data_IF_160010589361
#
_entry.id   IF_160010589361
#
_cell.length_a   1.000
_cell.length_b   1.000
_cell.length_c   1.000
_cell.angle_alpha   90.00
_cell.angle_beta   90.00
_cell.angle_gamma   90.00
#
_symmetry.space_group_name_H-M   'P 1'
#
loop_
_entity.id
_entity.type
_entity.pdbx_description
1 polymer ?
#
# COMPACT_ATOMS: atom_id res chain seq x y z
N UNK A 1 31.04 -43.57 64.09
CA UNK A 1 31.73 -44.57 62.84
C UNK A 1 31.36 -43.42 61.60
N UNK A 2 32.43 -42.64 61.00
CA UNK A 2 31.83 -41.94 59.25
C UNK A 2 32.36 -43.00 58.46
N UNK A 3 31.55 -43.36 57.09
CA UNK A 3 31.00 -43.70 56.12
C UNK A 3 31.80 -42.77 55.29
N UNK A 4 32.94 -43.91 55.00
CA UNK A 4 33.99 -42.71 53.68
C UNK A 4 33.29 -43.52 52.58
N UNK A 5 32.43 -42.51 51.73
CA UNK A 5 31.79 -42.62 50.52
C UNK A 5 33.16 -42.24 49.12
N UNK A 6 33.75 -43.53 48.77
CA UNK A 6 34.60 -43.45 47.59
C UNK A 6 34.45 -42.63 46.57
N UNK A 7 35.64 -41.90 46.16
CA UNK A 7 35.42 -40.89 45.04
C UNK A 7 35.08 -41.11 43.98
N UNK A 8 35.40 -42.72 43.61
CA UNK A 8 34.62 -43.37 42.27
C UNK A 8 33.10 -43.29 42.39
N UNK A 9 32.37 -43.17 43.63
CA UNK A 9 30.97 -43.04 43.21
C UNK A 9 30.10 -41.68 42.61
N UNK A 10 31.42 -40.62 43.23
CA UNK A 10 31.30 -39.43 42.93
C UNK A 10 31.40 -38.74 41.28
N UNK A 11 32.29 -39.50 40.63
CA UNK A 11 32.52 -39.97 39.34
C UNK A 11 31.32 -40.79 38.18
N UNK A 12 30.28 -41.34 38.92
CA UNK A 12 29.57 -41.91 38.32
C UNK A 12 28.19 -41.14 38.05
N UNK A 13 27.80 -40.77 39.54
CA UNK A 13 26.74 -39.86 39.48
C UNK A 13 27.10 -37.99 38.13
N UNK A 14 27.91 -37.81 37.96
CA UNK A 14 28.66 -36.88 37.21
C UNK A 14 27.98 -36.96 35.57
N UNK A 15 28.37 -38.06 35.32
CA UNK A 15 28.17 -38.78 34.07
C UNK A 15 26.63 -38.70 33.78
N UNK A 16 25.78 -38.59 34.58
CA UNK A 16 24.09 -38.76 34.77
C UNK A 16 23.68 -37.67 33.81
N UNK A 17 24.26 -36.63 34.17
CA UNK A 17 23.44 -35.34 34.39
C UNK A 17 23.73 -34.81 32.90
N UNK A 18 24.19 -35.31 32.41
CA UNK A 18 24.60 -34.62 30.83
C UNK A 18 23.84 -34.85 29.79
N UNK A 19 22.66 -35.71 29.80
CA UNK A 19 21.18 -36.45 29.27
C UNK A 19 20.11 -34.96 29.45
N UNK A 20 20.31 -34.18 29.77
CA UNK A 20 18.87 -33.20 29.38
C UNK A 20 19.17 -32.91 27.56
N UNK A 21 18.19 -33.43 26.93
CA UNK A 21 17.50 -33.74 25.42
C UNK A 21 17.75 -32.39 25.65
N UNK A 22 18.31 -31.49 24.18
CA UNK A 22 17.85 -30.23 23.56
C UNK A 22 16.32 -30.61 23.53
N UNK A 23 15.62 -30.62 23.97
CA UNK A 23 14.12 -30.67 23.16
C UNK A 23 14.65 -28.86 22.44
N UNK A 24 14.21 -29.28 21.17
CA UNK A 24 14.60 -28.28 20.22
C UNK A 24 13.00 -27.82 20.17
N UNK A 25 12.85 -26.60 21.24
CA UNK A 25 11.67 -25.96 21.26
C UNK A 25 11.23 -25.65 19.60
N UNK A 26 9.74 -26.39 18.87
CA UNK A 26 9.80 -25.85 17.37
C UNK A 26 9.79 -24.63 17.32
N UNK A 27 11.08 -24.00 16.25
CA UNK A 27 10.92 -22.58 16.29
C UNK A 27 9.50 -22.47 15.59
N UNK A 28 8.72 -21.38 16.42
CA UNK A 28 7.23 -20.95 15.61
C UNK A 28 8.14 -20.47 14.76
N UNK A 29 7.62 -21.21 13.01
CA UNK A 29 8.14 -21.14 11.71
C UNK A 29 7.58 -19.27 11.28
N UNK A 30 8.49 -18.90 11.16
CA UNK A 30 8.61 -17.36 10.76
C UNK A 30 7.48 -17.04 9.90
N UNK A 31 6.87 -16.15 10.54
CA UNK A 31 5.33 -15.61 10.20
C UNK A 31 5.64 -14.03 9.24
N UNK A 32 5.58 -14.22 8.03
CA UNK A 32 5.01 -13.27 6.60
C UNK A 32 3.73 -12.85 6.40
N UNK A 33 3.64 -11.49 6.86
CA UNK A 33 2.91 -11.16 6.61
C UNK A 33 2.23 -9.86 5.40
N UNK A 34 1.85 -10.13 4.46
CA UNK A 34 1.21 -9.98 3.16
C UNK A 34 0.44 -8.57 2.84
N UNK A 35 0.59 -7.25 3.52
CA UNK A 35 -0.63 -6.42 3.09
C UNK A 35 -0.92 -6.67 1.48
N UNK A 36 -2.11 -5.96 1.32
CA UNK A 36 -2.79 -5.26 0.13
C UNK A 36 -4.26 -4.85 0.35
N UNK A 37 -4.07 -3.73 -0.62
CA UNK A 37 -5.40 -2.93 -0.83
C UNK A 37 -6.28 -3.14 -1.77
N UNK A 38 -7.60 -3.66 -1.29
CA UNK A 38 -8.57 -4.10 -2.24
C UNK A 38 -9.99 -2.75 -1.79
N UNK A 39 -10.22 -2.26 -3.27
CA UNK A 39 -11.58 -1.64 -2.60
C UNK A 39 -12.87 -2.19 -2.87
N UNK A 40 -12.52 -3.46 -3.80
CA UNK A 40 -13.89 -4.30 -4.54
C UNK A 40 -14.22 -5.67 -4.26
N UNK A 41 -13.42 -6.21 -3.93
CA UNK A 41 -13.62 -7.59 -4.79
C UNK A 41 -12.24 -8.03 -3.46
N UNK A 42 -13.49 -8.35 -1.77
CA UNK A 42 -12.95 -8.95 -0.68
C UNK A 42 -12.59 -10.44 -0.62
N UNK A 43 -13.44 -11.34 -1.15
CA UNK A 43 -13.18 -13.05 -1.56
C UNK A 43 -12.33 -12.74 -3.27
N UNK A 44 -12.52 -12.39 -4.03
CA UNK A 44 -12.02 -12.76 -5.02
C UNK A 44 -10.70 -12.39 -4.75
N UNK A 45 -10.40 -10.98 -4.27
CA UNK A 45 -8.91 -10.48 -3.78
C UNK A 45 -7.96 -11.56 -3.33
N UNK A 46 -8.65 -12.15 -2.26
CA UNK A 46 -8.19 -13.40 -1.27
C UNK A 46 -7.81 -14.78 -2.29
N UNK A 47 -8.50 -14.75 -2.95
CA UNK A 47 -8.73 -16.65 -3.30
C UNK A 47 -7.47 -16.22 -4.77
N UNK A 48 -6.89 -14.92 -4.89
CA UNK A 48 -6.05 -14.71 -6.25
C UNK A 48 -4.60 -14.80 -5.64
N UNK A 49 -4.38 -14.77 -4.23
CA UNK A 49 -3.53 -15.14 -3.70
C UNK A 49 -2.95 -15.96 -3.15
N UNK A 50 -3.80 -16.90 -3.11
CA UNK A 50 -3.77 -18.17 -2.53
C UNK A 50 -2.69 -18.91 -3.02
N UNK A 51 -2.99 -19.29 -3.78
CA UNK A 51 -1.18 -20.23 -4.71
C UNK A 51 -0.11 -19.76 -4.36
N UNK A 52 0.03 -18.25 -4.76
CA UNK A 52 1.08 -17.36 -4.35
C UNK A 52 1.68 -18.04 -2.46
N UNK A 53 0.49 -17.29 -2.35
CA UNK A 53 1.21 -17.61 -0.64
C UNK A 53 1.75 -18.88 -0.47
N UNK A 54 0.59 -20.35 -0.83
CA UNK A 54 1.23 -21.47 -0.66
C UNK A 54 2.78 -21.84 -1.35
N UNK A 55 2.83 -21.22 -2.49
CA UNK A 55 4.26 -21.39 -2.77
C UNK A 55 5.38 -20.49 -1.92
N UNK A 56 5.17 -19.62 -1.94
CA UNK A 56 6.13 -18.27 -0.82
C UNK A 56 6.17 -19.47 0.14
N UNK A 57 5.31 -19.77 0.93
CA UNK A 57 5.49 -20.33 2.17
C UNK A 57 6.50 -21.75 2.26
N UNK A 58 6.21 -22.58 1.03
CA UNK A 58 6.96 -23.75 0.70
C UNK A 58 8.14 -23.47 0.58
N UNK A 59 8.32 -22.53 -0.25
CA UNK A 59 9.95 -21.79 -0.43
C UNK A 59 11.12 -21.11 0.40
N UNK A 60 10.08 -20.54 1.06
CA UNK A 60 11.06 -19.90 2.49
C UNK A 60 10.94 -20.57 3.80
N UNK A 61 9.72 -21.64 3.88
CA UNK A 61 9.80 -22.27 5.09
C UNK A 61 9.04 -21.41 6.02
N UNK A 62 8.39 -20.47 5.75
CA UNK A 62 7.23 -19.13 6.86
C UNK A 62 6.05 -20.09 6.45
N UNK A 63 5.41 -19.31 7.47
CA UNK A 63 3.97 -19.04 7.79
C UNK A 63 3.20 -17.65 6.82
N UNK A 64 2.77 -18.01 5.81
CA UNK A 64 2.92 -16.52 5.26
C UNK A 64 1.00 -16.00 5.12
N UNK A 65 0.67 -15.31 5.10
CA UNK A 65 -0.53 -14.91 5.80
C UNK A 65 -0.76 -13.78 4.51
N UNK A 66 -2.26 -13.63 4.51
CA UNK A 66 -2.79 -12.33 3.70
C UNK A 66 -3.57 -11.29 4.74
N UNK A 67 -3.05 -10.52 4.77
CA UNK A 67 -4.37 -9.21 5.48
C UNK A 67 -4.38 -8.35 4.26
N UNK A 68 -5.61 -8.37 3.81
CA UNK A 68 -6.45 -7.23 2.96
C UNK A 68 -6.96 -6.07 3.81
N UNK A 69 -6.81 -5.13 3.68
CA UNK A 69 -7.49 -3.59 3.83
C UNK A 69 -7.92 -3.39 2.80
N UNK A 70 -9.24 -2.76 3.18
CA UNK A 70 -10.19 -1.97 1.97
C UNK A 70 -10.53 -0.10 2.34
N UNK A 71 -9.57 0.07 3.24
CA UNK A 71 -9.35 1.47 3.05
C UNK A 71 -7.58 1.72 2.97
N UNK A 72 -7.26 2.81 2.57
CA UNK A 72 -6.04 3.31 2.69
C UNK A 72 -4.99 3.57 3.81
N UNK A 73 -6.42 4.51 4.78
CA UNK A 73 -6.13 4.90 5.89
C UNK A 73 -5.15 3.86 7.07
N UNK A 74 -6.56 2.62 6.82
CA UNK A 74 -5.39 1.42 7.68
C UNK A 74 -4.33 0.88 7.15
N UNK A 75 -4.72 0.85 5.62
CA UNK A 75 -2.81 0.13 5.48
C UNK A 75 -1.63 1.16 5.65
N UNK A 76 -1.89 2.79 5.70
CA UNK A 76 -1.07 3.38 6.36
C UNK A 76 -1.07 3.56 7.11
N UNK A 77 -1.56 2.82 8.40
CA UNK A 77 -1.63 2.48 9.90
C UNK A 77 -0.84 1.59 9.97
N UNK A 78 -1.05 0.45 9.16
CA UNK A 78 -0.12 -0.97 9.16
C UNK A 78 1.21 -0.87 8.81
N UNK A 79 1.41 -0.28 7.64
CA UNK A 79 2.58 0.63 7.13
C UNK A 79 3.67 1.14 8.09
N UNK A 80 3.24 2.37 8.75
CA UNK A 80 4.07 3.15 9.85
C UNK A 80 4.30 1.86 11.05
N UNK A 81 3.29 1.30 11.71
CA UNK A 81 3.73 -0.03 12.70
C UNK A 81 4.47 -0.73 11.80
N UNK A 82 4.64 -0.70 10.50
CA UNK A 82 6.05 -2.02 10.23
C UNK A 82 5.61 -3.52 10.40
N UNK A 83 3.71 -3.32 10.26
CA UNK A 83 3.24 -4.96 10.55
C UNK A 83 3.33 -5.80 9.33
N UNK A 84 3.66 -5.16 8.64
CA UNK A 84 3.26 -5.85 7.49
C UNK A 84 5.03 -6.43 6.92
N UNK A 85 5.25 -7.55 6.32
CA UNK A 85 6.46 -8.07 6.06
C UNK A 85 6.45 -7.85 4.30
N UNK A 86 5.41 -8.23 3.70
CA UNK A 86 5.59 -7.29 2.29
C UNK A 86 4.33 -6.93 1.95
N UNK A 87 4.49 -5.71 1.28
CA UNK A 87 3.41 -5.25 0.89
C UNK A 87 3.18 -4.64 -0.75
N UNK A 88 1.91 -5.03 -1.44
CA UNK A 88 1.67 -4.97 -2.86
C UNK A 88 0.91 -3.33 -2.85
N UNK A 89 1.95 -2.57 -2.71
CA UNK A 89 1.31 -1.06 -2.77
C UNK A 89 1.23 -0.81 -3.97
N UNK A 90 0.05 0.51 -3.97
CA UNK A 90 -0.34 0.93 -4.83
C UNK A 90 0.25 2.75 -4.85
N UNK A 91 0.69 3.17 -5.74
CA UNK A 91 1.47 3.85 -5.85
C UNK A 91 1.59 5.07 -4.70
N UNK A 92 0.72 5.62 -3.95
CA UNK A 92 0.88 6.63 -3.19
C UNK A 92 1.05 6.25 -1.63
N UNK A 93 0.58 4.79 -1.62
CA UNK A 93 1.29 4.17 -0.62
C UNK A 93 2.93 3.61 -0.34
N UNK A 94 3.07 3.23 -1.83
CA UNK A 94 4.40 3.02 -1.86
C UNK A 94 5.57 4.15 -1.85
N UNK A 95 4.70 5.28 -2.24
CA UNK A 95 5.99 6.55 -1.98
C UNK A 95 6.17 6.82 -0.13
N UNK A 96 4.44 6.77 0.43
CA UNK A 96 5.06 6.49 1.67
C UNK A 96 5.39 5.76 2.73
N UNK A 97 5.52 4.64 1.94
CA UNK A 97 5.93 3.26 2.44
C UNK A 97 7.71 3.51 2.65
N UNK A 98 8.46 3.32 1.35
CA UNK A 98 9.55 3.94 1.16
C UNK A 98 10.54 4.98 1.73
N UNK A 99 9.42 6.22 1.35
CA UNK A 99 10.39 8.07 2.00
C UNK A 99 10.10 7.68 3.69
N UNK A 100 9.25 7.13 4.24
CA UNK A 100 8.83 7.21 5.68
C UNK A 100 8.50 5.79 6.64
N UNK A 101 9.23 5.01 6.04
CA UNK A 101 9.05 3.94 6.39
C UNK A 101 9.84 2.55 6.34
N UNK A 102 11.20 2.86 5.20
CA UNK A 102 12.38 1.93 5.11
C UNK A 102 11.98 1.16 4.27
N UNK A 103 10.70 0.79 3.89
CA UNK A 103 10.24 -0.28 3.10
C UNK A 103 11.28 -0.20 1.41
N UNK A 104 11.80 -1.49 1.19
CA UNK A 104 12.47 -1.73 0.12
C UNK A 104 11.63 -1.94 -1.65
N UNK A 105 11.07 -1.52 -2.26
CA UNK A 105 11.07 -2.11 -3.56
C UNK A 105 11.75 -3.08 -4.10
N UNK A 106 11.01 -4.17 -4.55
CA UNK A 106 11.46 -5.55 -5.27
C UNK A 106 11.17 -5.73 -6.23
N UNK A 107 9.57 -5.61 -6.95
CA UNK A 107 9.16 -5.91 -8.13
C UNK A 107 7.76 -4.77 -8.64
N UNK A 108 7.59 -4.14 -9.78
CA UNK A 108 6.99 -3.58 -10.27
C UNK A 108 4.85 -4.22 -10.28
N UNK A 109 4.31 -3.71 -9.74
CA UNK A 109 3.00 -4.56 -9.53
C UNK A 109 2.44 -4.15 -11.16
N UNK A 110 1.52 -5.36 -11.52
CA UNK A 110 0.78 -5.35 -12.99
C UNK A 110 0.17 -3.89 -13.10
N UNK A 111 -0.18 -3.30 -14.12
CA UNK A 111 -1.22 -2.32 -13.47
C UNK A 111 -1.59 -1.32 -15.06
N UNK A 112 -2.21 -0.12 -14.54
CA UNK A 112 -2.51 0.94 -15.68
C UNK A 112 -0.85 1.45 -16.29
N UNK A 113 -0.55 1.26 -17.16
CA UNK A 113 0.75 2.41 -17.77
C UNK A 113 -0.21 3.73 -17.96
N UNK A 114 0.99 4.53 -17.93
CA UNK A 114 0.90 6.22 -17.75
C UNK A 114 -0.91 6.74 -17.25
N UNK A 115 -0.77 6.49 -16.09
CA UNK A 115 -1.33 6.64 -15.20
C UNK A 115 -1.49 8.30 -14.84
N UNK A 116 -2.65 8.97 -14.92
CA UNK A 116 -2.45 10.66 -14.23
C UNK A 116 -3.75 10.63 -13.67
N UNK A 117 -3.78 12.00 -12.60
CA UNK A 117 -4.34 12.36 -12.04
C UNK A 117 -5.40 13.66 -12.70
N UNK A 118 -6.72 13.28 -12.15
CA UNK A 118 -7.68 14.22 -13.14
C UNK A 118 -8.45 15.31 -12.44
N UNK A 119 -8.73 16.10 -12.08
CA UNK A 119 -10.23 17.02 -11.77
C UNK A 119 -11.09 17.19 -12.94
N UNK A 120 -12.13 16.62 -12.36
CA UNK A 120 -13.39 16.18 -13.05
C UNK A 120 -14.35 17.62 -12.81
N UNK A 121 -15.38 18.20 -13.41
CA UNK A 121 -16.84 18.91 -12.84
C UNK A 121 -17.91 18.03 -13.56
N UNK A 122 -19.25 18.38 -13.48
CA UNK A 122 -20.10 18.36 -14.47
C UNK A 122 -20.00 19.43 -15.60
N UNK A 123 -20.34 18.96 -16.57
CA UNK A 123 -20.15 19.42 -18.12
C UNK A 123 -21.04 21.14 -18.03
N UNK A 124 -22.26 20.84 -17.22
CA UNK A 124 -22.37 22.01 -17.35
C UNK A 124 -22.37 23.47 -16.28
N UNK A 125 -21.29 22.64 -15.40
CA UNK A 125 -20.21 23.70 -14.34
C UNK A 125 -20.09 24.88 -15.13
N UNK A 126 -19.96 26.32 -13.83
CA UNK A 126 -18.84 27.34 -15.00
C UNK A 126 -17.58 27.01 -14.78
N UNK A 127 -16.89 26.19 -13.76
CA UNK A 127 -15.71 26.51 -13.53
C UNK A 127 -14.87 26.23 -14.79
N UNK A 128 -14.18 26.62 -15.33
CA UNK A 128 -13.01 26.55 -16.26
C UNK A 128 -11.85 26.24 -15.85
N UNK A 129 -10.75 26.70 -15.04
CA UNK A 129 -9.96 26.22 -14.61
C UNK A 129 -9.82 26.48 -13.62
N UNK A 130 -8.38 25.55 -12.58
CA UNK A 130 -8.41 25.58 -11.42
C UNK A 130 -8.37 26.58 -10.46
N UNK A 131 -7.92 27.52 -10.74
CA UNK A 131 -8.25 29.10 -9.92
C UNK A 131 -10.11 29.37 -9.58
N UNK A 132 -10.52 28.78 -10.57
CA UNK A 132 -12.10 29.02 -10.85
C UNK A 132 -12.57 28.37 -9.17
N UNK A 133 -11.43 26.85 -8.71
CA UNK A 133 -12.24 26.31 -7.26
C UNK A 133 -12.03 26.89 -6.32
N UNK A 134 -11.55 27.92 -6.37
CA UNK A 134 -11.63 29.16 -5.00
C UNK A 134 -12.98 29.31 -4.19
N UNK A 135 -12.68 29.25 -3.20
CA UNK A 135 -14.30 29.03 -2.89
C UNK A 135 -15.07 27.95 -2.19
N UNK A 136 -14.85 26.80 -3.71
CA UNK A 136 -15.32 25.59 -4.42
C UNK A 136 -15.59 24.41 -2.86
N UNK A 137 -16.24 23.82 -3.11
CA UNK A 137 -15.61 22.13 -2.37
C UNK A 137 -15.55 21.47 -3.46
N UNK A 138 -14.19 20.93 -2.92
CA UNK A 138 -13.88 19.73 -3.65
C UNK A 138 -14.07 18.57 -3.49
N UNK A 139 -14.55 17.22 -3.84
CA UNK A 139 -14.00 16.05 -3.29
C UNK A 139 -12.56 15.17 -3.64
N UNK A 140 -12.43 14.64 -3.03
CA UNK A 140 -10.41 13.91 -3.13
C UNK A 140 -10.76 12.62 -2.78
N UNK A 141 -10.12 12.05 -3.03
CA UNK A 141 -9.92 10.25 -2.43
C UNK A 141 -9.68 10.28 -1.40
N UNK A 142 -9.43 9.04 -0.68
CA UNK A 142 -8.35 8.97 0.50
C UNK A 142 -6.95 9.14 0.63
N UNK A 143 -6.58 9.20 1.87
CA UNK A 143 -5.58 9.67 2.12
C UNK A 143 -4.55 8.24 1.88
N UNK A 144 -3.57 8.56 0.88
CA UNK A 144 -2.71 7.30 0.28
C UNK A 144 -2.89 7.46 -1.02
N UNK A 145 -4.00 7.85 -1.41
CA UNK A 145 -4.38 7.85 -2.99
C UNK A 145 -3.75 8.49 -4.14
N UNK A 146 -2.86 8.13 -4.69
CA UNK A 146 -1.80 9.18 -5.52
C UNK A 146 -2.46 10.46 -6.46
N UNK A 147 -3.34 9.84 -7.37
CA UNK A 147 -4.41 10.39 -8.39
C UNK A 147 -5.21 11.18 -7.39
N UNK A 148 -6.42 10.61 -6.50
CA UNK A 148 -7.40 11.05 -5.51
C UNK A 148 -6.62 11.99 -4.89
N UNK A 149 -5.48 12.35 -4.34
CA UNK A 149 -5.57 13.34 -2.92
C UNK A 149 -4.26 14.02 -2.71
N UNK A 150 -2.80 12.74 -3.32
CA UNK A 150 -1.89 13.83 -3.38
C UNK A 150 -1.58 14.72 -4.40
N UNK A 151 -1.51 13.83 -5.95
CA UNK A 151 -1.74 15.05 -6.83
C UNK A 151 -2.75 16.37 -6.70
N UNK A 152 -3.71 16.11 -6.94
CA UNK A 152 -4.89 17.03 -6.70
C UNK A 152 -4.44 18.10 -5.52
N UNK A 153 -4.25 17.82 -4.24
CA UNK A 153 -3.64 18.45 -2.98
C UNK A 153 -2.81 19.27 -3.94
N UNK A 154 -1.58 19.02 -4.09
CA UNK A 154 -0.61 19.60 -4.27
C UNK A 154 -0.97 20.47 -5.53
N UNK A 155 -1.62 20.33 -6.47
CA UNK A 155 -2.42 21.02 -7.88
C UNK A 155 -3.09 22.12 -7.48
N UNK A 156 -3.81 21.92 -6.00
CA UNK A 156 -4.74 22.93 -5.58
C UNK A 156 -4.10 23.97 -4.60
N UNK A 157 -2.64 23.64 -4.30
CA UNK A 157 -1.59 24.29 -3.57
C UNK A 157 -1.81 26.00 -4.01
N UNK A 158 -2.29 26.68 -2.24
CA UNK A 158 -2.44 28.19 -2.84
C UNK A 158 -3.82 28.56 -2.73
N UNK A 159 -4.91 27.70 -3.54
CA UNK A 159 -6.18 28.00 -3.44
C UNK A 159 -6.74 27.40 -1.99
N UNK A 160 -7.81 28.84 -1.25
CA UNK A 160 -8.87 28.36 -0.73
C UNK A 160 -10.01 27.79 -0.81
N UNK A 161 -10.62 26.63 -0.08
CA UNK A 161 -11.22 25.89 -0.77
C UNK A 161 -12.49 25.86 0.25
N UNK A 162 -13.39 25.88 0.01
CA UNK A 162 -15.00 26.18 1.18
C UNK A 162 -14.93 24.82 1.73
N UNK A 163 -14.42 23.72 1.02
CA UNK A 163 -14.59 22.19 1.99
C UNK A 163 -13.86 21.40 1.35
N UNK A 164 -13.35 20.70 1.69
CA UNK A 164 -12.91 19.17 1.32
C UNK A 164 -13.35 17.92 1.65
N UNK A 165 -13.70 17.71 0.72
CA UNK A 165 -14.60 16.07 1.22
C UNK A 165 -14.00 15.01 1.04
N UNK A 166 -13.52 13.75 1.80
CA UNK A 166 -13.03 12.82 1.37
C UNK A 166 -14.13 11.74 1.08
N UNK A 167 -13.75 11.05 -0.47
CA UNK A 167 -14.48 10.12 -0.47
C UNK A 167 -13.98 8.60 -0.40
N UNK A 168 -15.17 7.68 0.12
CA UNK A 168 -14.50 5.95 0.07
C UNK A 168 -13.29 5.50 -1.07
N UNK A 169 -14.45 6.24 -2.15
CA UNK A 169 -14.10 5.33 -3.61
C UNK A 169 -13.94 6.37 -4.21
N UNK A 170 -13.63 6.05 -5.25
CA UNK A 170 -13.20 6.89 -6.59
C UNK A 170 -14.93 7.33 -7.07
N UNK A 171 -15.79 6.48 -7.46
CA UNK A 171 -16.82 6.13 -7.94
C UNK A 171 -17.87 7.28 -7.12
N UNK A 172 -17.60 7.21 -5.65
CA UNK A 172 -18.45 8.02 -4.73
C UNK A 172 -17.61 9.61 -4.55
N UNK A 173 -16.74 9.24 -5.05
CA UNK A 173 -15.87 10.89 -5.91
C UNK A 173 -16.81 11.79 -7.01
N UNK A 174 -17.60 10.68 -8.14
CA UNK A 174 -17.70 11.27 -9.65
C UNK A 174 -19.68 10.97 -8.56
N UNK A 175 -19.99 10.34 -8.09
CA UNK A 175 -21.50 9.93 -7.32
C UNK A 175 -21.67 11.85 -6.59
N UNK A 176 -21.10 11.90 -5.65
CA UNK A 176 -21.24 13.58 -5.19
C UNK A 176 -20.67 15.05 -6.30
N UNK A 177 -19.79 15.09 -7.06
CA UNK A 177 -19.60 15.85 -8.43
C UNK A 177 -21.37 15.73 -9.00
N UNK A 178 -21.85 14.14 -9.32
CA UNK A 178 -23.25 14.51 -10.43
C UNK A 178 -23.92 14.99 -9.33
N UNK A 179 -24.13 14.98 -8.26
CA UNK A 179 -25.39 15.55 -7.18
C UNK A 179 -24.86 17.07 -6.82
N UNK A 180 -24.41 17.28 -7.54
CA UNK A 180 -23.86 18.70 -6.85
C UNK A 180 -23.21 19.27 -5.26
N UNK A 181 -22.66 17.89 -4.64
CA UNK A 181 -22.44 17.89 -3.29
C UNK A 181 -21.11 18.39 -3.31
N UNK A 182 -20.51 18.24 -4.36
CA UNK A 182 -18.92 18.84 -4.60
C UNK A 182 -18.56 19.48 -5.94
N UNK A 183 -18.07 20.33 -6.07
CA UNK A 183 -18.38 21.18 -7.47
C UNK A 183 -16.91 20.37 -8.17
N UNK A 184 -16.56 19.72 -7.38
CA UNK A 184 -15.44 19.16 -8.62
C UNK A 184 -14.98 17.73 -7.67
N UNK A 185 -14.42 16.67 -8.39
CA UNK A 185 -13.63 15.67 -7.83
C UNK A 185 -12.81 15.24 -8.76
N UNK A 186 -11.64 14.23 -7.72
CA UNK A 186 -10.50 14.15 -8.03
C UNK A 186 -10.51 12.51 -8.09
N UNK A 187 -9.74 12.22 -8.78
CA UNK A 187 -9.23 10.68 -9.47
C UNK A 187 -8.94 10.44 -10.29
N UNK A 188 -8.19 9.06 -11.23
CA UNK A 188 -7.56 8.83 -12.12
C UNK A 188 -8.20 8.83 -13.41
N UNK A 189 -7.80 9.12 -14.71
CA UNK A 189 -8.26 9.08 -16.10
C UNK A 189 -8.27 7.71 -16.01
N UNK A 190 -8.35 6.87 -16.11
CA UNK A 190 -8.60 5.18 -15.48
C UNK A 190 -10.01 5.20 -15.70
N UNK A 191 -10.02 5.01 -13.96
CA UNK A 191 -10.90 5.38 -12.80
C UNK A 191 -11.99 6.42 -13.54
N UNK A 192 -12.26 7.00 -14.23
CA UNK A 192 -13.20 8.43 -14.58
C UNK A 192 -13.85 7.33 -16.00
N UNK A 193 -12.75 7.23 -17.20
CA UNK A 193 -13.42 6.02 -17.79
C UNK A 193 -13.84 4.94 -17.84
N UNK A 194 -13.79 4.38 -16.54
CA UNK A 194 -14.54 2.88 -15.94
C UNK A 194 -15.50 3.25 -15.08
N UNK A 195 -15.78 4.11 -14.61
CA UNK A 195 -17.10 4.90 -13.40
C UNK A 195 -18.23 6.20 -14.29
N UNK A 196 -17.46 6.90 -15.31
CA UNK A 196 -18.17 7.64 -15.97
C UNK A 196 -19.98 7.14 -16.96
N UNK A 197 -19.76 6.12 -16.95
CA UNK A 197 -21.00 5.45 -18.03
C UNK A 197 -22.13 4.51 -16.86
N UNK A 198 -21.88 4.89 -15.50
CA UNK A 198 -22.81 4.50 -14.76
C UNK A 198 -23.21 6.14 -14.37
N UNK A 199 -23.06 6.94 -14.41
CA UNK A 199 -24.20 7.98 -14.21
C UNK A 199 -24.71 8.78 -15.81
N UNK A 200 -25.57 8.21 -16.26
CA UNK A 200 -26.29 8.26 -17.53
C UNK A 200 -27.24 9.67 -17.52
N UNK A 201 -27.35 10.23 -16.53
CA UNK A 201 -27.98 11.52 -16.27
C UNK A 201 -27.22 13.19 -16.24
N UNK A 202 -25.81 12.50 -16.27
CA UNK A 202 -25.33 13.80 -15.61
C UNK A 202 -23.28 13.22 -16.79
N UNK A 203 -23.69 14.27 -17.15
CA UNK A 203 -21.93 14.67 -18.31
C UNK A 203 -21.03 14.90 -17.15
N UNK A 204 -20.31 14.79 -17.23
CA UNK A 204 -18.98 15.43 -16.87
C UNK A 204 -17.89 15.58 -17.93
N UNK A 205 -17.02 16.75 -17.40
CA UNK A 205 -15.81 17.29 -18.20
C UNK A 205 -14.62 17.21 -17.47
N UNK A 206 -13.00 16.83 -18.03
CA UNK A 206 -11.98 16.85 -17.27
C UNK A 206 -11.89 18.34 -17.34
N UNK A 207 -11.39 19.02 -16.00
CA UNK A 207 -10.90 20.36 -16.07
C UNK A 207 -9.77 20.60 -15.80
N UNK A 208 -9.02 19.39 -15.52
CA UNK A 208 -7.93 19.83 -15.19
C UNK A 208 -6.77 17.83 -15.18
N UNK A 209 -5.56 17.81 -16.13
CA UNK A 209 -5.21 16.90 -16.30
C UNK A 209 -3.42 17.16 -15.76
N UNK A 210 -3.36 16.30 -14.36
CA UNK A 210 -1.91 16.53 -14.28
C UNK A 210 -0.87 16.32 -15.52
N UNK A 211 0.17 17.01 -15.54
CA UNK A 211 1.19 16.80 -16.61
C UNK A 211 2.43 15.39 -15.80
N UNK A 212 1.71 14.82 -14.90
CA UNK A 212 2.73 13.96 -14.92
C UNK A 212 2.12 12.55 -14.54
N UNK A 213 2.65 11.79 -15.31
CA UNK A 213 2.76 10.08 -15.11
C UNK A 213 2.89 9.73 -13.61
N UNK A 214 1.83 8.78 -12.77
CA UNK A 214 1.77 8.27 -11.56
C UNK A 214 2.20 7.11 -11.88
N UNK A 215 3.82 6.65 -10.91
CA UNK A 215 4.49 5.38 -11.38
C UNK A 215 3.20 4.43 -10.92
N UNK A 216 3.65 2.79 -11.85
CA UNK A 216 3.11 1.97 -11.46
C UNK A 216 3.06 1.55 -9.91
N UNK A 217 2.05 0.54 -9.58
CA UNK A 217 2.29 -0.10 -8.26
C UNK A 217 3.77 -0.63 -7.61
N UNK A 218 3.83 -1.60 -6.92
CA UNK A 218 5.28 -1.84 -6.42
C UNK A 218 4.73 -2.54 -5.39
N UNK A 219 5.52 -3.96 -5.16
CA UNK A 219 5.85 -4.97 -3.95
C UNK A 219 6.90 -4.54 -3.66
N UNK A 220 6.85 -3.90 -2.12
CA UNK A 220 7.60 -3.75 -0.96
C UNK A 220 7.79 -4.92 0.03
N UNK A 221 9.36 -4.82 0.41
CA UNK A 221 10.01 -5.32 1.53
C UNK A 221 10.01 -4.78 2.66
N UNK A 222 9.41 -5.41 4.11
CA UNK A 222 9.34 -4.47 5.28
C UNK A 222 11.01 -4.27 5.98
N UNK A 223 11.46 -3.51 6.67
CA UNK A 223 12.35 -3.10 7.29
C UNK A 223 13.01 -3.94 8.30
N UNK A 224 11.50 -4.77 9.17
CA UNK A 224 11.69 -5.81 9.92
C UNK A 224 11.68 -7.03 9.38
N UNK A 225 12.31 -7.41 8.29
CA UNK A 225 13.18 -8.50 7.60
C UNK A 225 14.52 -8.04 7.83
N UNK A 226 15.30 -9.38 8.01
CA UNK A 226 16.16 -9.64 8.07
C UNK A 226 17.32 -9.73 6.70
N UNK A 227 18.32 -9.06 6.32
CA UNK A 227 18.69 -8.74 5.27
C UNK A 227 18.81 -10.02 3.87
N UNK A 228 19.18 -10.72 4.88
CA UNK A 228 19.98 -12.20 4.37
C UNK A 228 18.46 -12.54 3.79
N UNK A 229 17.63 -13.20 4.39
CA UNK A 229 15.92 -13.24 4.39
C UNK A 229 15.09 -12.42 3.39
N UNK A 230 15.46 -10.87 3.47
CA UNK A 230 15.17 -10.26 2.35
C UNK A 230 15.64 -10.63 1.09
N UNK A 231 17.26 -10.96 0.81
CA UNK A 231 17.34 -11.61 -0.69
C UNK A 231 16.84 -12.95 -0.97
N UNK A 232 16.35 -14.01 0.01
CA UNK A 232 15.96 -15.19 -0.52
C UNK A 232 14.69 -15.28 -0.61
N UNK A 233 13.95 -13.73 0.24
CA UNK A 233 12.29 -13.45 -0.55
C UNK A 233 12.26 -13.02 -1.49
N UNK A 234 12.81 -12.47 -1.79
CA UNK A 234 13.28 -11.76 -3.44
C UNK A 234 13.83 -12.72 -4.51
N UNK A 235 14.59 -13.79 -4.14
CA UNK A 235 14.96 -14.78 -5.02
C UNK A 235 13.73 -15.56 -5.46
N UNK A 236 13.41 -16.53 -4.42
CA UNK A 236 12.49 -17.05 -4.97
C UNK A 236 10.60 -16.32 -5.55
N UNK A 237 10.60 -15.22 -5.13
CA UNK A 237 9.86 -14.27 -5.97
C UNK A 237 10.18 -13.98 -7.56
N UNK A 238 11.75 -13.69 -7.23
CA UNK A 238 11.79 -13.82 -8.84
C UNK A 238 11.85 -14.77 -10.03
N UNK A 239 11.80 -16.09 -9.24
CA UNK A 239 12.14 -17.55 -9.55
C UNK A 239 10.56 -18.12 -9.74
N UNK A 240 9.38 -16.89 -9.20
CA UNK A 240 7.83 -17.62 -8.97
C UNK A 240 7.59 -18.27 -10.54
N UNK A 241 6.82 -19.54 -10.93
CA UNK A 241 5.90 -19.53 -12.21
C UNK A 241 5.40 -18.19 -12.45
N UNK A 242 5.43 -17.87 -13.85
CA UNK A 242 4.32 -16.83 -14.18
C UNK A 242 3.22 -16.81 -13.74
N UNK A 243 2.30 -17.75 -14.27
CA UNK A 243 1.00 -17.77 -13.52
C UNK A 243 1.14 -17.60 -11.98
N UNK A 244 1.76 -17.92 -11.29
CA UNK A 244 1.91 -17.44 -9.87
C UNK A 244 2.18 -15.94 -9.98
N UNK A 245 2.66 -15.46 -10.23
CA UNK A 245 3.10 -13.66 -10.12
C UNK A 245 2.19 -13.06 -11.14
N UNK A 246 1.66 -13.39 -12.54
CA UNK A 246 0.25 -12.76 -12.31
C UNK A 246 -0.76 -12.90 -11.97
N UNK A 247 -1.11 -14.15 -11.37
CA UNK A 247 -2.29 -14.51 -9.95
C UNK A 247 -2.06 -13.06 -9.15
N UNK A 248 -0.93 -13.06 -8.48
CA UNK A 248 -0.56 -12.15 -7.68
C UNK A 248 0.01 -10.87 -7.99
N UNK A 249 -0.70 -10.81 -9.48
CA UNK A 249 -0.27 -9.23 -9.79
C UNK A 249 0.89 -8.64 -10.04
N UNK A 250 1.78 -9.05 -10.57
CA UNK A 250 3.25 -8.72 -9.98
C UNK A 250 4.15 -8.72 -11.60
N UNK A 251 5.30 -8.37 -11.65
CA UNK A 251 6.56 -8.75 -13.05
C UNK A 251 7.74 -8.46 -12.20
N UNK A 252 7.70 -10.21 -12.69
CA UNK A 252 8.94 -10.67 -11.77
C UNK A 252 10.23 -10.11 -12.59
N UNK A 253 11.33 -9.69 -11.94
CA UNK A 253 12.42 -9.09 -12.86
C UNK A 253 12.43 -7.62 -13.50
N UNK A 254 10.85 -7.57 -13.20
CA UNK A 254 10.59 -5.71 -14.32
C UNK A 254 11.37 -5.15 -13.68
N UNK A 255 11.33 -3.68 -14.02
CA UNK A 255 12.87 -2.67 -14.08
C UNK A 255 11.16 -2.08 -12.84
N UNK A 256 12.08 -1.45 -11.56
CA UNK A 256 11.67 -0.69 -10.84
C UNK A 256 11.31 0.64 -11.49
N UNK A 257 10.01 1.24 -10.70
CA UNK A 257 9.24 2.30 -11.11
C UNK A 257 10.06 3.67 -10.18
N UNK A 258 10.34 4.21 -10.78
CA UNK A 258 11.25 5.34 -10.41
C UNK A 258 10.00 6.53 -9.41
N UNK A 259 10.04 5.94 -8.45
CA UNK A 259 9.27 7.02 -6.90
C UNK A 259 9.70 8.35 -6.69
N UNK A 260 10.76 9.15 -7.32
CA UNK A 260 11.15 10.67 -6.94
C UNK A 260 10.43 11.73 -6.99
N UNK A 261 9.67 11.60 -7.74
CA UNK A 261 8.68 12.71 -8.29
C UNK A 261 7.34 12.76 -7.65
N UNK A 262 7.20 11.13 -7.27
CA UNK A 262 5.99 10.92 -6.30
C UNK A 262 5.99 10.95 -4.59
N UNK A 263 7.34 11.00 -4.45
CA UNK A 263 7.62 11.01 -3.27
C UNK A 263 7.76 12.09 -2.73
N UNK A 264 8.53 13.41 -3.43
CA UNK A 264 8.17 14.77 -3.07
C UNK A 264 6.94 15.43 -3.09
N UNK A 265 5.86 14.89 -4.11
CA UNK A 265 4.96 15.36 -4.41
C UNK A 265 3.87 14.80 -2.48
N UNK A 266 4.25 13.51 -2.19
CA UNK A 266 3.87 13.23 -0.84
C UNK A 266 4.92 13.84 -0.04
N UNK A 267 5.65 14.14 0.36
CA UNK A 267 6.44 14.95 1.59
C UNK A 267 5.92 16.64 1.14
N UNK A 268 5.98 16.99 0.04
CA UNK A 268 5.00 18.61 0.13
C UNK A 268 3.77 18.93 0.19
N UNK A 269 3.06 17.64 0.16
CA UNK A 269 1.70 17.47 0.96
C UNK A 269 1.70 17.49 2.20
N UNK A 270 2.35 16.49 2.68
CA UNK A 270 2.40 16.54 4.54
C UNK A 270 2.58 18.04 5.21
N UNK A 271 3.74 18.73 4.35
CA UNK A 271 4.31 19.79 4.96
C UNK A 271 2.77 21.11 4.67
N UNK A 272 1.79 20.13 3.81
CA UNK A 272 0.57 21.24 3.72
C UNK A 272 -0.29 21.07 5.03
N UNK A 273 -0.60 19.80 4.96
CA UNK A 273 -1.54 18.86 6.45
C UNK A 273 -1.09 19.36 7.79
N UNK A 274 0.27 19.71 8.02
CA UNK A 274 0.75 20.49 8.84
C UNK A 274 0.43 21.96 9.29
N UNK A 275 0.66 22.83 8.48
CA UNK A 275 -0.04 23.98 8.69
C UNK A 275 -1.53 24.21 8.51
N UNK A 276 -2.42 23.25 8.13
CA UNK A 276 -3.79 23.63 8.30
C UNK A 276 -4.46 22.45 9.45
N UNK A 277 -3.77 22.09 9.60
CA UNK A 277 -4.18 21.53 11.00
C UNK A 277 -3.78 22.25 12.28
N UNK A 278 -2.69 23.25 12.76
CA UNK A 278 -2.41 23.78 13.21
C UNK A 278 -3.85 25.10 13.44
N UNK A 279 -4.51 25.40 12.38
CA UNK A 279 -5.25 26.29 12.65
C UNK A 279 -7.06 25.75 12.90
N UNK A 280 -7.33 24.36 13.24
CA UNK A 280 -8.17 23.91 13.81
C UNK A 280 -8.26 23.49 14.88
N UNK A 281 -8.29 24.57 15.74
CA UNK A 281 -8.41 24.33 17.00
C UNK A 281 -9.83 25.80 17.55
#
# INVERSE_FOLDING_TARGET
MPLRTSRRLFFVQLLLLTACGVTSIPSQGEELIIGVVSYDEGEEAINRFTNFINYLGSKTGAVVRLEPTFNENKAIERIQSRAWSLVFAPPGLAAIAIAQNQYLPLFPLEGVTNLRSILVVRQDSPIQQLKDLQGQTVALGQRGSATGYYFPIYNLYGLTLSEVMFAPTPKTVLEWVAQGKATAGALSMAEFNSYRSQFSQTEFRVLYTDPHYVPPGVVLIGPIIERNRQEQIRLVMSEAPSILAQEAGYIPNGPLPDYQYMIAVVERVRAIDFKHGATAK
#
